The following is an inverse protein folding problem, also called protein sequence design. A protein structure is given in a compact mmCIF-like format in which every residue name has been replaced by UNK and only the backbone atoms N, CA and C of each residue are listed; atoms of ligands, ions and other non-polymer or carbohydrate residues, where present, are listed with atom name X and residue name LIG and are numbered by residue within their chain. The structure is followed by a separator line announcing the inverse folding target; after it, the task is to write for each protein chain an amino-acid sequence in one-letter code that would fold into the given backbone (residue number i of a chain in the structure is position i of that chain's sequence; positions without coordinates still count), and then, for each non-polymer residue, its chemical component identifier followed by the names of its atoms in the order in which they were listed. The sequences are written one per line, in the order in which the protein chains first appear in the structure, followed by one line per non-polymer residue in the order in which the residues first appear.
data_IF_609081864514
#
_entry.id   IF_609081864514
#
_cell.length_a   1.000
_cell.length_b   1.000
_cell.length_c   1.000
_cell.angle_alpha   90.00
_cell.angle_beta   90.00
_cell.angle_gamma   90.00
#
_symmetry.space_group_name_H-M   'P 1'
#
loop_
_entity.id
_entity.type
_entity.pdbx_description
1 polymer ?
#
# COMPACT_ATOMS: atom_id res chain seq x y z
N UNK A 1 -78.96 23.38 17.55
CA UNK A 1 -79.42 22.12 17.08
C UNK A 1 -78.55 22.04 16.09
N UNK A 2 -78.38 21.20 16.32
CA UNK A 2 -77.27 20.41 15.16
C UNK A 2 -75.98 20.64 14.48
N UNK A 3 -74.84 19.73 15.14
CA UNK A 3 -73.31 19.36 15.09
C UNK A 3 -73.45 19.52 13.37
N UNK A 4 -72.87 19.74 12.56
CA UNK A 4 -71.63 18.66 11.60
C UNK A 4 -70.51 19.26 11.60
N UNK A 5 -69.53 18.11 11.76
CA UNK A 5 -67.98 18.36 11.84
C UNK A 5 -67.83 18.47 10.00
N UNK A 6 -67.40 18.94 9.31
CA UNK A 6 -66.14 18.58 8.49
C UNK A 6 -64.41 18.86 8.22
N UNK A 7 -63.77 17.79 8.88
CA UNK A 7 -62.29 18.08 8.77
C UNK A 7 -61.63 18.78 7.50
N UNK A 8 -60.76 20.19 7.51
CA UNK A 8 -60.20 20.19 6.39
C UNK A 8 -58.68 20.03 6.41
N UNK A 9 -57.80 19.76 5.55
CA UNK A 9 -56.82 18.94 5.05
C UNK A 9 -55.58 20.30 5.75
N UNK A 10 -54.80 19.75 6.55
CA UNK A 10 -53.61 20.16 7.03
C UNK A 10 -52.29 19.36 6.14
N UNK A 11 -51.83 20.21 5.04
CA UNK A 11 -50.83 19.13 4.27
C UNK A 11 -49.47 19.14 5.43
N UNK A 12 -49.46 18.04 6.04
CA UNK A 12 -47.70 18.26 6.76
C UNK A 12 -47.04 17.98 5.95
N UNK A 13 -46.34 18.98 5.69
CA UNK A 13 -44.63 18.91 4.90
C UNK A 13 -44.17 17.83 5.99
N UNK A 14 -43.37 16.58 5.86
CA UNK A 14 -42.45 16.20 6.37
C UNK A 14 -41.37 17.10 6.46
N UNK A 15 -40.70 18.11 7.06
CA UNK A 15 -39.54 18.73 6.88
C UNK A 15 -38.67 16.99 7.94
N UNK A 16 -38.01 15.78 7.14
CA UNK A 16 -37.39 15.22 7.93
C UNK A 16 -35.83 16.01 7.47
N UNK A 17 -35.57 16.87 9.06
CA UNK A 17 -34.56 17.73 9.26
C UNK A 17 -33.32 16.49 9.31
N UNK A 18 -32.70 16.16 8.17
CA UNK A 18 -31.80 15.18 8.46
C UNK A 18 -30.17 15.89 9.29
N UNK A 19 -30.35 15.37 10.26
CA UNK A 19 -29.22 16.03 11.22
C UNK A 19 -27.75 15.02 10.63
N UNK A 20 -26.85 16.24 9.88
CA UNK A 20 -25.74 15.80 9.17
C UNK A 20 -24.79 15.72 10.32
N UNK A 21 -24.58 14.62 11.29
CA UNK A 21 -23.67 14.43 12.21
C UNK A 21 -22.79 14.87 11.58
N UNK A 22 -21.58 15.78 12.05
CA UNK A 22 -19.92 15.64 11.18
C UNK A 22 -19.49 14.85 11.64
N UNK A 23 -19.03 14.04 10.90
CA UNK A 23 -18.30 12.73 11.17
C UNK A 23 -16.77 13.31 11.33
N UNK A 24 -16.65 13.76 12.69
CA UNK A 24 -15.01 14.61 12.88
C UNK A 24 -14.10 13.48 12.54
N UNK A 25 -13.22 13.36 11.72
CA UNK A 25 -12.20 12.72 11.71
C UNK A 25 -10.97 13.16 11.87
N UNK A 26 -10.40 12.32 13.05
CA UNK A 26 -9.52 13.03 14.18
C UNK A 26 -8.33 12.29 13.00
N UNK A 27 -7.65 13.48 12.67
CA UNK A 27 -6.33 12.63 12.14
C UNK A 27 -5.65 12.65 13.21
N UNK A 28 -5.14 10.96 12.69
CA UNK A 28 -4.38 10.60 13.54
C UNK A 28 -2.71 10.81 13.24
N UNK A 29 -1.95 11.91 14.19
CA UNK A 29 -0.84 11.61 13.40
C UNK A 29 0.17 10.56 13.14
N UNK A 30 0.75 10.85 12.00
CA UNK A 30 1.93 9.98 11.75
C UNK A 30 3.16 9.70 12.59
N UNK A 31 4.06 8.66 12.89
CA UNK A 31 5.09 8.38 13.12
C UNK A 31 5.77 7.62 12.41
N UNK A 32 7.52 8.68 12.46
CA UNK A 32 8.62 7.73 11.43
C UNK A 32 9.87 7.31 12.43
N UNK A 33 10.05 5.39 12.71
CA UNK A 33 11.27 5.16 13.78
C UNK A 33 11.88 5.07 12.94
N UNK A 34 13.46 5.35 13.26
CA UNK A 34 14.79 5.28 12.53
C UNK A 34 15.56 4.66 13.99
N UNK A 35 16.38 3.46 13.37
CA UNK A 35 16.68 2.89 14.56
C UNK A 35 18.59 2.92 13.77
N UNK A 36 19.87 3.12 14.33
CA UNK A 36 20.88 2.59 14.01
C UNK A 36 22.06 2.70 15.59
N UNK A 37 23.29 2.60 14.50
CA UNK A 37 24.11 2.73 15.63
C UNK A 37 25.19 4.43 15.56
N UNK A 38 25.23 4.66 16.98
CA UNK A 38 25.59 6.13 17.09
C UNK A 38 27.06 5.98 16.46
N UNK A 39 27.20 7.00 15.27
CA UNK A 39 28.81 7.57 14.39
C UNK A 39 29.66 8.00 15.33
N UNK A 40 29.28 8.84 16.44
CA UNK A 40 29.81 10.09 16.64
C UNK A 40 29.59 11.65 16.10
N UNK A 41 28.49 11.87 15.31
CA UNK A 41 28.08 13.17 14.73
C UNK A 41 26.38 13.28 14.48
N UNK A 42 26.11 13.90 15.06
CA UNK A 42 24.54 14.69 15.35
C UNK A 42 23.81 13.95 13.72
N UNK A 43 22.43 14.25 14.54
CA UNK A 43 21.36 13.94 12.83
C UNK A 43 20.46 15.16 12.84
N UNK A 44 20.32 15.29 11.09
CA UNK A 44 20.36 16.35 10.93
C UNK A 44 18.69 16.35 10.11
N UNK A 45 17.41 16.63 10.52
CA UNK A 45 16.33 16.35 10.19
C UNK A 45 15.79 17.54 9.06
N UNK A 46 14.92 17.25 7.74
CA UNK A 46 14.02 17.90 7.10
C UNK A 46 12.68 18.42 7.84
N UNK A 47 11.98 19.29 8.10
CA UNK A 47 10.93 19.63 8.48
C UNK A 47 10.17 20.54 7.84
N UNK A 48 9.41 20.07 6.96
CA UNK A 48 9.02 20.79 5.83
C UNK A 48 7.48 22.06 6.40
N UNK A 49 7.37 22.96 6.13
CA UNK A 49 6.89 23.95 6.54
C UNK A 49 5.08 23.45 5.68
N UNK A 50 4.19 23.74 6.40
CA UNK A 50 3.07 23.31 5.87
C UNK A 50 2.07 24.41 5.17
N UNK A 51 1.07 24.10 4.29
CA UNK A 51 0.43 25.20 3.67
C UNK A 51 -0.27 26.04 4.87
N UNK A 52 -0.82 25.49 5.80
CA UNK A 52 -1.06 26.28 6.62
C UNK A 52 -0.14 27.34 7.80
N UNK A 53 1.00 27.11 7.56
CA UNK A 53 2.32 27.61 8.23
C UNK A 53 2.80 27.26 9.83
N UNK A 54 2.68 25.61 9.38
CA UNK A 54 2.77 25.16 10.64
C UNK A 54 3.96 23.94 10.32
N UNK A 55 5.00 23.94 10.63
CA UNK A 55 5.51 22.48 10.68
C UNK A 55 5.41 21.20 10.82
N UNK A 56 5.98 20.08 10.11
CA UNK A 56 5.51 18.85 9.71
C UNK A 56 5.88 18.43 10.79
N UNK A 57 6.97 18.69 11.56
CA UNK A 57 7.60 17.64 12.91
C UNK A 57 6.72 18.31 14.20
N UNK A 58 5.94 17.34 14.89
CA UNK A 58 5.14 17.63 16.37
C UNK A 58 5.87 17.45 17.37
N UNK A 59 6.61 15.98 17.72
CA UNK A 59 7.30 15.91 18.47
C UNK A 59 8.50 14.56 17.62
N UNK A 60 9.50 14.65 19.05
CA UNK A 60 10.67 13.73 18.65
C UNK A 60 11.53 13.02 20.14
N UNK A 61 11.72 11.77 19.80
CA UNK A 61 11.97 11.08 21.05
C UNK A 61 13.37 10.17 20.67
N UNK A 62 14.34 10.29 21.44
CA UNK A 62 15.60 9.61 21.40
C UNK A 62 15.77 8.68 22.61
N UNK A 63 16.12 7.15 22.01
CA UNK A 63 16.56 6.70 22.95
C UNK A 63 15.33 6.39 24.32
N UNK A 64 13.78 6.53 23.95
CA UNK A 64 13.37 7.17 25.18
C UNK A 64 13.18 8.18 25.77
N UNK A 65 14.01 9.62 25.55
CA UNK A 65 14.10 10.74 26.33
C UNK A 65 13.16 11.83 25.02
N UNK A 66 11.93 12.04 25.38
CA UNK A 66 11.49 12.80 24.38
C UNK A 66 12.30 14.09 24.55
N UNK A 67 12.30 15.28 23.27
CA UNK A 67 13.14 16.46 23.05
C UNK A 67 12.06 17.52 23.65
N UNK A 68 12.75 17.99 24.87
CA UNK A 68 11.51 19.36 25.18
C UNK A 68 10.68 20.08 24.34
N UNK A 69 11.92 20.59 23.58
CA UNK A 69 11.30 22.08 22.33
C UNK A 69 12.21 21.54 20.92
N UNK A 70 11.16 22.05 20.09
CA UNK A 70 11.34 21.45 18.58
C UNK A 70 11.82 22.87 17.80
N UNK A 71 12.68 23.05 17.24
CA UNK A 71 13.14 24.29 16.47
C UNK A 71 12.40 24.53 15.56
N UNK A 72 11.31 25.74 14.91
CA UNK A 72 10.86 26.57 14.43
C UNK A 72 11.66 26.55 13.17
N UNK A 73 12.23 25.68 12.37
CA UNK A 73 12.95 25.64 11.32
C UNK A 73 12.81 24.77 10.01
N UNK A 74 13.28 24.75 8.73
CA UNK A 74 12.99 24.21 7.99
C UNK A 74 13.49 22.57 7.88
N UNK A 75 14.69 22.69 8.59
CA UNK A 75 15.29 21.46 8.97
C UNK A 75 16.22 21.82 10.57
N UNK A 76 16.16 20.77 11.21
CA UNK A 76 16.92 20.85 12.57
C UNK A 76 18.07 20.07 12.94
N UNK A 77 19.07 19.90 13.60
CA UNK A 77 19.71 19.10 14.51
C UNK A 77 19.27 18.51 15.92
N UNK A 78 19.47 17.37 15.86
CA UNK A 78 19.10 16.46 16.95
C UNK A 78 20.60 16.05 17.58
N UNK A 79 20.41 16.46 18.55
CA UNK A 79 21.66 16.77 19.47
C UNK A 79 21.95 15.28 20.42
N UNK A 80 23.22 14.34 19.64
CA UNK A 80 23.32 13.14 19.92
C UNK A 80 24.91 13.20 20.81
N UNK A 81 25.00 13.84 21.06
CA UNK A 81 26.75 14.29 21.73
C UNK A 81 26.86 13.50 23.23
N UNK A 82 25.54 13.52 23.98
CA UNK A 82 25.25 12.34 24.79
C UNK A 82 25.64 11.18 24.92
N UNK A 83 25.34 10.26 23.90
CA UNK A 83 25.83 8.98 23.29
C UNK A 83 27.03 8.41 22.68
N UNK A 84 27.73 7.41 23.24
CA UNK A 84 29.37 7.17 22.63
C UNK A 84 29.23 6.59 21.39
N UNK A 85 30.39 6.57 20.50
CA UNK A 85 30.02 6.25 19.28
C UNK A 85 30.02 4.39 19.29
N UNK A 86 29.10 3.99 18.88
CA UNK A 86 29.21 2.52 18.66
C UNK A 86 27.60 2.42 19.48
N UNK A 87 26.86 3.33 20.40
CA UNK A 87 25.46 2.99 21.18
C UNK A 87 24.46 2.72 20.05
N UNK A 88 23.41 1.84 20.71
CA UNK A 88 22.34 2.12 19.61
C UNK A 88 21.07 3.35 19.84
N UNK A 89 21.09 3.45 18.64
CA UNK A 89 20.16 4.86 18.68
C UNK A 89 18.48 4.74 17.70
N UNK A 90 17.73 4.87 18.80
CA UNK A 90 16.33 4.86 18.30
C UNK A 90 15.45 6.42 18.39
N UNK A 91 14.92 7.07 17.25
CA UNK A 91 14.25 8.10 17.29
C UNK A 91 13.21 7.70 16.83
N UNK A 92 12.03 8.32 17.05
CA UNK A 92 10.41 8.40 16.99
C UNK A 92 10.48 9.78 16.71
N UNK A 93 9.97 10.15 15.45
CA UNK A 93 9.49 11.46 15.01
C UNK A 93 8.23 11.20 14.97
N UNK A 94 7.40 12.07 15.45
CA UNK A 94 5.97 12.11 14.96
C UNK A 94 5.70 13.73 14.03
N UNK A 95 4.62 13.40 13.46
CA UNK A 95 4.62 14.30 12.48
C UNK A 95 2.69 14.19 12.09
N UNK A 96 2.61 15.57 11.25
CA UNK A 96 1.35 15.72 10.63
C UNK A 96 1.13 14.43 9.54
N UNK A 97 0.18 14.35 9.49
CA UNK A 97 -0.09 13.42 8.31
C UNK A 97 -0.05 13.62 6.87
N UNK A 98 -0.20 14.98 6.33
CA UNK A 98 0.22 15.63 5.18
C UNK A 98 1.73 15.93 4.56
N UNK A 99 2.12 15.33 4.97
CA UNK A 99 3.72 15.24 5.25
C UNK A 99 4.83 14.40 5.90
N UNK A 100 5.84 14.16 5.31
CA UNK A 100 6.71 13.06 5.94
C UNK A 100 7.98 13.97 6.05
N UNK A 101 8.63 14.07 7.70
CA UNK A 101 10.23 14.72 7.75
C UNK A 101 11.12 13.41 6.59
N UNK A 102 12.47 14.16 6.49
CA UNK A 102 13.33 13.74 5.89
C UNK A 102 15.09 13.73 7.04
N UNK A 103 15.85 12.50 7.10
CA UNK A 103 16.74 12.12 7.30
C UNK A 103 18.15 12.69 6.49
N UNK A 104 18.93 13.91 6.62
CA UNK A 104 19.40 14.57 5.77
C UNK A 104 20.83 13.63 5.58
N UNK A 105 21.55 13.37 6.83
CA UNK A 105 22.82 12.31 7.06
C UNK A 105 22.26 11.27 7.67
N UNK A 106 21.76 10.11 6.78
CA UNK A 106 21.96 9.00 7.74
C UNK A 106 22.93 8.15 7.84
N UNK A 107 24.12 8.66 7.67
CA UNK A 107 25.40 8.18 7.85
C UNK A 107 25.95 8.39 9.12
N UNK A 108 25.09 9.36 10.18
CA UNK A 108 25.30 9.41 11.31
C UNK A 108 24.96 8.06 12.39
N UNK A 109 23.87 7.34 11.84
CA UNK A 109 23.93 6.29 12.63
C UNK A 109 23.52 5.12 11.85
N UNK A 110 23.94 4.57 10.49
CA UNK A 110 23.62 3.74 9.87
C UNK A 110 24.96 3.55 8.85
N UNK A 111 25.69 2.70 9.33
CA UNK A 111 26.82 2.15 8.43
C UNK A 111 26.63 2.39 6.93
N UNK A 112 27.58 2.64 5.75
CA UNK A 112 27.79 2.91 4.43
C UNK A 112 27.61 1.70 3.87
N UNK A 113 26.54 1.52 3.65
CA UNK A 113 26.18 0.71 2.00
C UNK A 113 25.07 1.27 1.52
N UNK A 114 24.85 1.70 0.14
CA UNK A 114 23.48 2.24 -0.35
C UNK A 114 22.74 0.35 -0.75
N UNK A 115 21.72 0.64 -0.39
CA UNK A 115 20.85 -0.60 -0.80
C UNK A 115 21.17 -1.13 -1.95
N UNK A 116 21.17 -2.45 -2.14
CA UNK A 116 21.10 -3.05 -3.45
C UNK A 116 20.45 -4.21 -4.08
N UNK A 117 19.90 -4.71 -4.77
CA UNK A 117 20.19 -5.85 -5.00
C UNK A 117 21.28 -6.45 -5.72
N UNK A 118 21.24 -7.53 -4.91
CA UNK A 118 22.57 -8.35 -5.22
C UNK A 118 22.32 -9.36 -5.98
N UNK A 119 21.05 -10.01 -6.24
CA UNK A 119 20.23 -11.07 -6.87
C UNK A 119 19.08 -11.15 -6.97
N UNK A 120 18.27 -11.11 -8.31
CA UNK A 120 17.23 -10.55 -8.73
C UNK A 120 16.36 -12.16 -9.67
N UNK A 121 15.31 -12.61 -9.18
CA UNK A 121 15.25 -13.51 -10.30
C UNK A 121 14.00 -13.92 -10.71
N UNK A 122 13.28 -14.85 -11.43
CA UNK A 122 12.13 -15.18 -11.88
C UNK A 122 12.29 -16.43 -11.88
N UNK A 123 11.42 -17.44 -11.74
CA UNK A 123 10.90 -18.90 -12.05
C UNK A 123 9.34 -18.96 -11.83
N UNK A 124 8.92 -20.46 -12.33
CA UNK A 124 7.58 -20.58 -12.90
C UNK A 124 6.95 -20.70 -11.32
N UNK A 125 7.81 -20.66 -10.47
CA UNK A 125 6.95 -20.45 -8.89
C UNK A 125 6.61 -18.77 -8.37
N UNK A 126 7.95 -17.98 -9.00
CA UNK A 126 7.27 -16.84 -8.86
C UNK A 126 8.69 -16.23 -8.11
N UNK A 127 9.07 -15.05 -7.28
CA UNK A 127 10.15 -14.18 -7.55
C UNK A 127 10.90 -14.50 -6.25
N UNK A 128 12.56 -14.51 -7.08
CA UNK A 128 13.22 -14.55 -5.36
C UNK A 128 14.28 -13.19 -6.11
N UNK A 129 15.11 -12.94 -4.89
CA UNK A 129 15.95 -11.51 -4.46
C UNK A 129 16.71 -11.81 -3.32
N UNK A 130 17.92 -11.61 -3.59
CA UNK A 130 18.82 -10.90 -2.38
C UNK A 130 19.02 -10.32 -2.75
N UNK A 131 19.20 -9.27 -1.17
CA UNK A 131 19.64 -8.05 -0.99
C UNK A 131 20.63 -7.67 -0.18
N UNK A 132 21.31 -6.17 -0.20
CA UNK A 132 22.01 -5.95 1.61
C UNK A 132 22.29 -4.85 0.95
N UNK A 133 22.48 -4.12 2.50
CA UNK A 133 22.39 -2.83 2.91
C UNK A 133 20.55 -2.07 3.18
N UNK A 134 20.31 -3.07 3.56
CA UNK A 134 18.66 -2.88 3.95
C UNK A 134 18.69 -1.74 5.47
N UNK A 135 17.73 -0.97 5.06
CA UNK A 135 17.66 0.00 6.06
C UNK A 135 16.61 -0.88 7.06
N UNK A 136 16.89 -0.40 8.50
CA UNK A 136 15.49 -0.52 9.75
C UNK A 136 14.34 -0.46 8.72
N UNK A 137 13.11 -1.54 9.28
CA UNK A 137 11.97 -1.45 8.40
C UNK A 137 11.55 -0.75 7.39
N UNK A 138 12.94 -0.65 6.17
CA UNK A 138 12.41 -0.97 4.60
C UNK A 138 11.33 -1.99 4.41
N UNK A 139 10.50 -1.35 3.23
CA UNK A 139 9.77 -2.29 2.85
C UNK A 139 9.82 -2.44 1.31
N UNK A 140 9.47 -3.84 0.66
CA UNK A 140 9.35 -4.40 -0.63
C UNK A 140 8.38 -3.79 -1.22
N UNK A 141 7.89 -3.29 -2.72
CA UNK A 141 6.31 -3.29 -3.34
C UNK A 141 6.75 -3.99 -4.40
N UNK A 142 6.11 -5.43 -4.44
CA UNK A 142 5.99 -5.58 -6.06
C UNK A 142 4.92 -5.33 -7.04
N UNK A 143 5.60 -4.95 -7.86
CA UNK A 143 4.96 -4.67 -8.94
C UNK A 143 4.57 -5.75 -10.30
N UNK A 144 3.17 -5.54 -10.92
CA UNK A 144 3.23 -6.56 -11.73
C UNK A 144 2.23 -5.05 -12.92
N UNK A 145 3.39 -5.99 -14.29
CA UNK A 145 2.52 -5.51 -15.65
C UNK A 145 0.99 -5.44 -15.69
N UNK A 146 0.00 -5.18 -15.60
CA UNK A 146 -1.16 -5.33 -15.98
C UNK A 146 -1.72 -4.09 -17.07
N UNK A 147 -1.90 -4.53 -18.14
CA UNK A 147 -2.69 -3.37 -19.46
C UNK A 147 -1.92 -1.85 -19.32
N UNK A 148 -0.77 -2.57 -19.30
CA UNK A 148 0.47 -1.24 -19.71
C UNK A 148 0.51 -0.38 -18.65
N UNK A 149 -0.04 -0.58 -17.34
CA UNK A 149 0.45 -0.04 -16.51
C UNK A 149 1.27 -0.81 -15.15
N UNK A 150 2.05 -0.52 -14.56
CA UNK A 150 2.25 -1.22 -13.15
C UNK A 150 1.57 -1.56 -12.07
N UNK A 151 0.82 -1.82 -11.57
CA UNK A 151 -0.07 -2.39 -10.16
C UNK A 151 0.60 -2.89 -9.24
N UNK A 152 0.20 -2.33 -8.21
CA UNK A 152 0.87 -3.25 -7.06
C UNK A 152 0.43 -4.88 -6.48
N UNK A 153 1.33 -5.78 -6.25
CA UNK A 153 0.91 -7.23 -6.46
C UNK A 153 0.99 -6.80 -4.71
N UNK A 154 1.74 -7.27 -3.99
CA UNK A 154 1.96 -7.23 -2.78
C UNK A 154 2.95 -6.36 -1.94
N UNK A 155 2.67 -6.03 -0.99
CA UNK A 155 3.89 -5.03 -0.05
C UNK A 155 4.46 -6.40 0.92
N UNK A 156 5.86 -6.27 0.88
CA UNK A 156 7.15 -7.17 2.03
C UNK A 156 7.54 -6.50 3.01
N UNK A 157 7.66 -6.68 3.78
CA UNK A 157 8.42 -5.89 4.93
C UNK A 157 10.15 -6.55 4.75
N UNK A 158 10.98 -5.67 5.17
CA UNK A 158 12.39 -6.27 4.56
C UNK A 158 12.65 -6.79 6.48
N UNK A 159 13.86 -7.56 6.08
CA UNK A 159 14.28 -8.22 7.30
C UNK A 159 14.94 -7.55 7.89
N UNK A 160 16.21 -6.66 7.78
CA UNK A 160 17.20 -6.12 7.72
C UNK A 160 17.76 -5.83 9.01
N UNK A 161 18.07 -8.08 9.05
CA UNK A 161 18.56 -8.54 9.94
C UNK A 161 20.11 -8.51 9.34
N UNK A 162 20.49 -9.06 8.21
CA UNK A 162 21.58 -9.62 8.05
C UNK A 162 22.68 -9.30 6.96
N UNK A 163 23.43 -9.31 6.51
CA UNK A 163 24.67 -8.94 5.69
C UNK A 163 23.84 -8.85 3.93
N UNK A 164 23.25 -9.82 4.11
CA UNK A 164 22.26 -10.22 2.84
C UNK A 164 21.19 -10.89 3.15
N UNK A 165 19.88 -10.63 2.92
CA UNK A 165 18.20 -11.45 3.11
C UNK A 165 18.11 -11.52 2.05
N UNK A 166 17.54 -13.27 1.86
CA UNK A 166 16.82 -13.49 0.80
C UNK A 166 15.04 -13.67 1.27
N UNK A 167 14.72 -13.57 0.29
CA UNK A 167 13.49 -13.61 -0.05
C UNK A 167 12.81 -14.36 -1.53
N UNK A 168 11.31 -15.23 -1.22
CA UNK A 168 10.97 -15.62 -2.27
C UNK A 168 9.36 -15.01 -1.96
N UNK A 169 8.75 -14.72 -3.13
CA UNK A 169 7.44 -14.60 -3.33
C UNK A 169 6.71 -14.78 -4.15
N UNK A 170 5.93 -16.18 -4.13
CA UNK A 170 5.32 -17.32 -4.90
C UNK A 170 4.46 -16.35 -5.71
N UNK A 171 4.01 -16.56 -6.72
CA UNK A 171 3.35 -15.71 -7.99
C UNK A 171 2.33 -16.56 -8.50
N UNK A 172 1.48 -16.31 -9.26
CA UNK A 172 0.43 -17.15 -10.25
C UNK A 172 0.92 -16.61 -11.57
N UNK A 173 1.50 -17.06 -11.82
CA UNK A 173 2.12 -16.28 -14.09
C UNK A 173 0.04 -16.58 -14.94
N UNK A 174 0.43 -15.41 -15.21
CA UNK A 174 -0.78 -15.84 -16.16
C UNK A 174 -0.28 -16.66 -17.79
N UNK A 175 -0.91 -16.59 -18.58
CA UNK A 175 -0.22 -17.67 -19.78
C UNK A 175 0.66 -16.62 -20.34
N UNK A 176 1.60 -16.95 -21.42
CA UNK A 176 2.50 -15.87 -21.90
C UNK A 176 3.29 -14.68 -21.27
N UNK A 177 3.81 -13.50 -21.68
CA UNK A 177 4.88 -12.99 -21.23
C UNK A 177 4.22 -12.18 -19.94
N UNK A 178 5.08 -12.70 -18.50
CA UNK A 178 4.48 -11.43 -17.43
C UNK A 178 5.35 -11.12 -17.35
N UNK A 179 5.60 -9.66 -16.61
CA UNK A 179 6.27 -8.89 -16.34
C UNK A 179 6.06 -8.46 -14.85
N UNK A 180 7.57 -8.05 -14.29
CA UNK A 180 7.40 -7.65 -12.57
C UNK A 180 8.73 -6.80 -12.68
N UNK A 181 8.56 -5.93 -11.82
CA UNK A 181 9.58 -5.02 -10.72
C UNK A 181 9.55 -5.02 -9.26
N UNK A 182 10.75 -5.03 -8.54
CA UNK A 182 10.44 -4.82 -7.21
C UNK A 182 10.90 -3.60 -6.87
N UNK A 183 10.51 -2.82 -5.84
CA UNK A 183 10.67 -1.69 -5.32
C UNK A 183 11.21 -1.77 -3.79
N UNK A 184 12.16 -1.47 -3.50
CA UNK A 184 12.34 -1.15 -1.83
C UNK A 184 12.54 0.36 -1.40
N UNK A 185 11.72 0.41 -0.60
CA UNK A 185 11.22 1.96 0.02
C UNK A 185 12.12 2.05 1.52
N UNK A 186 12.59 3.03 1.68
CA UNK A 186 13.21 3.08 3.21
C UNK A 186 12.30 3.89 4.28
N UNK A 187 12.47 4.10 5.00
CA UNK A 187 11.88 4.94 6.08
C UNK A 187 12.15 6.16 5.99
N UNK A 188 13.80 6.51 5.19
CA UNK A 188 14.15 7.87 4.88
C UNK A 188 13.41 8.51 3.95
N UNK A 189 12.63 7.28 3.09
CA UNK A 189 11.76 8.16 1.81
C UNK A 189 12.90 7.76 0.80
N UNK A 190 13.84 7.58 0.68
CA UNK A 190 14.49 6.52 -0.35
C UNK A 190 14.25 5.23 -1.17
N UNK A 191 14.25 5.53 -2.53
CA UNK A 191 13.56 4.54 -3.60
C UNK A 191 14.03 3.71 -4.43
N UNK A 192 14.75 2.41 -4.28
CA UNK A 192 15.31 1.52 -4.93
C UNK A 192 14.36 0.66 -6.14
N UNK A 193 14.75 0.80 -7.23
CA UNK A 193 13.92 -0.21 -8.12
C UNK A 193 14.92 -1.21 -8.97
N UNK A 194 14.20 -2.32 -9.05
CA UNK A 194 14.68 -3.54 -9.53
C UNK A 194 14.81 -2.95 -11.25
N UNK A 195 15.38 -3.79 -11.84
CA UNK A 195 15.38 -4.38 -13.41
C UNK A 195 14.26 -4.87 -13.89
N UNK A 196 13.49 -5.09 -14.89
CA UNK A 196 12.12 -5.67 -15.25
C UNK A 196 12.17 -6.87 -15.10
N UNK A 197 11.87 -7.44 -14.11
CA UNK A 197 11.73 -8.91 -14.59
C UNK A 197 10.73 -9.88 -15.65
N UNK A 198 11.33 -10.38 -16.42
CA UNK A 198 10.23 -11.05 -17.67
C UNK A 198 10.05 -12.25 -17.02
N UNK A 199 9.50 -13.10 -17.42
CA UNK A 199 9.15 -14.30 -17.44
C UNK A 199 8.02 -14.84 -18.59
N UNK A 200 7.80 -15.71 -19.72
CA UNK A 200 7.20 -16.45 -20.56
C UNK A 200 6.54 -17.37 -19.56
N UNK A 201 5.59 -17.88 -19.00
CA UNK A 201 4.84 -19.34 -18.90
C UNK A 201 4.50 -19.92 -19.52
N UNK A 202 4.61 -21.27 -19.97
CA UNK A 202 4.06 -22.48 -20.92
C UNK A 202 2.99 -22.67 -20.14
N UNK A 203 2.35 -22.04 -19.34
CA UNK A 203 1.01 -22.36 -18.99
C UNK A 203 0.21 -22.93 -19.87
N UNK A 204 -1.05 -23.60 -19.84
CA UNK A 204 -2.37 -23.39 -20.71
C UNK A 204 -2.99 -22.31 -20.61
N UNK A 205 -3.59 -21.78 -21.11
CA UNK A 205 -4.43 -20.95 -21.42
C UNK A 205 -5.66 -20.50 -20.48
N UNK A 206 -5.47 -20.00 -19.47
CA UNK A 206 -6.55 -20.06 -18.64
C UNK A 206 -8.09 -19.94 -19.55
N UNK A 207 -9.43 -20.40 -19.44
CA UNK A 207 -10.45 -20.75 -20.02
C UNK A 207 -11.36 -20.03 -18.70
N UNK A 208 -12.72 -19.83 -18.60
CA UNK A 208 -13.61 -19.64 -17.88
C UNK A 208 -15.19 -20.34 -18.44
N UNK A 209 -16.01 -21.09 -17.71
CA UNK A 209 -17.43 -21.79 -18.12
C UNK A 209 -18.06 -21.19 -16.63
N UNK A 210 -19.73 -21.60 -17.02
CA UNK A 210 -19.93 -21.49 -18.07
C UNK A 210 -20.31 -20.06 -18.41
N UNK A 211 -20.57 -19.87 -19.95
CA UNK A 211 -20.97 -18.68 -20.51
C UNK A 211 -22.02 -17.91 -19.83
N UNK A 212 -23.08 -18.74 -19.83
CA UNK A 212 -24.57 -18.05 -19.13
C UNK A 212 -24.50 -19.18 -17.39
N UNK A 213 -24.12 -17.91 -16.44
CA UNK A 213 -23.64 -18.09 -15.04
C UNK A 213 -24.66 -18.33 -14.18
N UNK A 214 -25.55 -19.36 -13.68
CA UNK A 214 -26.47 -19.20 -12.52
C UNK A 214 -25.69 -18.50 -10.79
N UNK A 215 -25.02 -19.58 -10.73
CA UNK A 215 -24.31 -19.56 -9.03
C UNK A 215 -23.01 -19.17 -9.36
N UNK A 216 -22.44 -20.05 -10.24
CA UNK A 216 -20.51 -19.75 -9.99
C UNK A 216 -20.14 -20.28 -11.28
N UNK A 217 -19.40 -19.11 -11.45
CA UNK A 217 -18.20 -19.31 -12.74
C UNK A 217 -16.65 -20.03 -12.27
N UNK A 218 -16.42 -20.99 -12.64
CA UNK A 218 -15.15 -21.67 -12.82
C UNK A 218 -13.94 -21.26 -13.71
N UNK A 219 -12.81 -21.51 -13.28
CA UNK A 219 -11.87 -21.47 -14.77
C UNK A 219 -11.12 -23.07 -14.32
N UNK A 220 -10.20 -22.89 -15.71
CA UNK A 220 -10.09 -24.47 -15.56
C UNK A 220 -8.57 -24.77 -14.42
N UNK A 221 -7.86 -23.31 -14.32
CA UNK A 221 -7.08 -23.48 -12.67
C UNK A 221 -7.42 -22.32 -11.88
N UNK A 222 -6.94 -22.38 -10.55
CA UNK A 222 -6.85 -21.15 -10.24
C UNK A 222 -6.37 -19.72 -10.75
N UNK A 223 -6.91 -18.66 -10.35
CA UNK A 223 -5.90 -17.37 -11.04
C UNK A 223 -6.80 -16.20 -10.74
N UNK A 224 -5.95 -14.95 -10.73
CA UNK A 224 -6.52 -13.50 -10.05
C UNK A 224 -7.60 -13.34 -11.54
N UNK A 225 -8.67 -12.80 -10.79
CA UNK A 225 -9.77 -12.41 -11.62
C UNK A 225 -10.57 -10.87 -11.10
N UNK A 226 -10.90 -10.42 -12.12
CA UNK A 226 -11.99 -9.37 -11.75
C UNK A 226 -13.19 -9.27 -12.26
N UNK A 227 -14.23 -9.38 -12.01
CA UNK A 227 -15.98 -9.40 -12.35
C UNK A 227 -16.38 -7.85 -12.54
N UNK A 228 -16.49 -7.20 -13.68
CA UNK A 228 -16.70 -6.29 -13.69
C UNK A 228 -18.01 -6.12 -14.36
N UNK A 229 -18.69 -5.05 -14.04
CA UNK A 229 -20.71 -4.03 -14.66
C UNK A 229 -20.34 -4.28 -15.78
N UNK A 230 -21.66 -3.86 -16.16
CA UNK A 230 -21.78 -3.60 -17.67
C UNK A 230 -21.06 -2.11 -18.31
N UNK A 231 -20.62 -1.22 -16.63
CA UNK A 231 -20.20 0.41 -16.97
C UNK A 231 -18.59 0.03 -17.17
N UNK A 232 -18.00 -1.28 -17.08
CA UNK A 232 -16.75 -1.47 -16.60
C UNK A 232 -16.08 -1.09 -15.02
N UNK A 233 -17.31 -1.21 -13.89
CA UNK A 233 -16.88 -0.95 -13.06
C UNK A 233 -16.80 -2.72 -12.37
N UNK A 234 -15.77 -2.59 -11.08
CA UNK A 234 -15.42 -4.10 -10.81
C UNK A 234 -16.41 -4.08 -9.54
N UNK A 235 -16.73 -4.95 -9.54
CA UNK A 235 -17.80 -5.54 -8.65
C UNK A 235 -17.63 -6.42 -7.56
N UNK A 236 -16.44 -7.84 -8.17
CA UNK A 236 -15.67 -8.86 -7.41
C UNK A 236 -14.51 -9.13 -7.75
N UNK A 237 -13.92 -9.66 -6.79
CA UNK A 237 -12.19 -9.67 -7.38
C UNK A 237 -11.76 -10.82 -6.29
N UNK A 238 -10.77 -11.53 -6.91
CA UNK A 238 -10.00 -12.51 -5.72
C UNK A 238 -9.40 -13.37 -6.98
N UNK A 239 -8.97 -14.38 -6.15
CA UNK A 239 -7.62 -15.27 -6.58
C UNK A 239 -8.56 -16.66 -6.74
N UNK A 240 -8.72 -17.22 -7.21
CA UNK A 240 -9.59 -18.93 -7.22
C UNK A 240 -9.61 -19.48 -8.61
N UNK A 241 -9.87 -20.71 -8.58
CA UNK A 241 -10.95 -21.56 -9.71
C UNK A 241 -12.03 -21.03 -9.70
N UNK A 242 -12.94 -20.59 -8.78
CA UNK A 242 -14.35 -20.56 -8.74
C UNK A 242 -14.72 -19.03 -8.12
N UNK A 243 -15.48 -19.04 -8.65
CA UNK A 243 -16.41 -17.34 -8.15
C UNK A 243 -17.88 -17.57 -8.12
N UNK A 244 -18.05 -17.18 -6.62
CA UNK A 244 -19.16 -17.05 -6.51
C UNK A 244 -20.02 -15.68 -6.90
N UNK A 245 -21.22 -15.93 -7.88
CA UNK A 245 -22.01 -15.23 -8.81
C UNK A 245 -23.71 -15.33 -8.18
N UNK A 246 -23.58 -15.37 -7.22
CA UNK A 246 -25.01 -16.06 -6.60
C UNK A 246 -25.80 -14.36 -6.32
N UNK A 247 -25.05 -13.63 -5.51
CA UNK A 247 -25.89 -12.38 -5.66
C UNK A 247 -25.53 -11.12 -6.46
N UNK A 248 -24.93 -11.99 -7.99
CA UNK A 248 -25.40 -10.80 -9.13
C UNK A 248 -26.29 -10.73 -9.50
N UNK A 249 -27.21 -9.34 -9.71
CA UNK A 249 -28.50 -9.06 -10.49
C UNK A 249 -28.16 -10.32 -12.09
N UNK A 250 -29.53 -10.87 -11.91
CA UNK A 250 -29.89 -11.69 -13.30
C UNK A 250 -30.08 -10.57 -14.41
N UNK A 251 -29.99 -11.47 -15.63
CA UNK A 251 -30.60 -10.84 -16.73
C UNK A 251 -29.72 -9.95 -17.24
N UNK A 252 -28.68 -10.02 -17.08
CA UNK A 252 -27.43 -8.80 -17.38
C UNK A 252 -26.26 -9.79 -18.11
N UNK A 253 -25.33 -8.49 -18.51
CA UNK A 253 -24.16 -9.45 -19.47
C UNK A 253 -22.86 -8.80 -18.02
N UNK A 254 -22.30 -9.42 -17.83
CA UNK A 254 -20.64 -8.91 -17.13
C UNK A 254 -19.50 -9.46 -18.34
N UNK A 255 -18.73 -8.69 -17.57
CA UNK A 255 -17.33 -8.89 -18.29
C UNK A 255 -16.18 -9.42 -16.79
N UNK A 256 -15.45 -10.52 -17.32
CA UNK A 256 -14.44 -11.51 -16.41
C UNK A 256 -13.07 -11.01 -17.04
N UNK A 257 -12.51 -10.20 -15.93
CA UNK A 257 -10.81 -10.35 -16.27
C UNK A 257 -10.22 -11.37 -15.52
N UNK A 258 -9.39 -12.19 -16.62
CA UNK A 258 -8.75 -13.20 -16.05
C UNK A 258 -7.68 -13.44 -17.26
N UNK A 259 -6.29 -14.18 -16.25
CA UNK A 259 -5.22 -14.39 -17.09
C UNK A 259 -4.42 -12.76 -18.12
N UNK A 260 -5.12 -12.55 -19.48
CA UNK A 260 -4.42 -11.79 -19.82
C UNK A 260 -5.58 -11.32 -21.06
N UNK A 261 -6.56 -11.27 -20.19
CA UNK A 261 -7.83 -10.93 -21.63
C UNK A 261 -9.03 -10.83 -20.93
N UNK A 262 -9.88 -10.03 -21.09
CA UNK A 262 -11.09 -9.55 -20.96
C UNK A 262 -12.56 -10.92 -21.55
N UNK A 263 -13.48 -11.10 -21.00
CA UNK A 263 -14.43 -11.96 -22.04
C UNK A 263 -15.52 -11.57 -21.06
N UNK A 264 -16.73 -12.32 -21.97
CA UNK A 264 -18.62 -11.48 -21.24
C UNK A 264 -19.21 -13.05 -20.61
N UNK A 265 -19.81 -12.81 -19.52
CA UNK A 265 -20.60 -13.64 -19.42
C UNK A 265 -22.11 -13.42 -19.20
N UNK A 266 -22.99 -13.87 -19.10
CA UNK A 266 -24.55 -13.73 -19.13
C UNK A 266 -24.77 -14.42 -17.73
N UNK A 267 -25.63 -13.67 -16.82
CA UNK A 267 -26.27 -13.66 -15.71
C UNK A 267 -27.37 -13.87 -15.89
N UNK A 268 -27.70 -15.48 -15.54
CA UNK A 268 -29.20 -16.21 -15.29
C UNK A 268 -30.12 -15.34 -14.57
#
# INVERSE_FOLDING_TARGET
MKQISFYRAIKIYNLFLLMLFPMLSFGQDGEMIISGVYKGTNLYVENPLLSDGTFCVKKVMINHSEMQRLPLASAFELDMGHLKKGDQVSIIIFHSNDCVPRVLNPNAIRDQGHFQFVELDITEDGLEWITSGEAAEGNFVILRMEHNSWREEKIIQGLSKQKQNKYFYKVLHHSGENQYKIKYLEVTGKVYNSSVLKHTSNSEQVKFYPNRVSKTLSFTRPIKYEILDQYGKVILSGNSKEVNCAKLPGGKYYFVNYDNKTERFFKK
#
